data_IF_335365192329
#
_entry.id   IF_335365192329
#
_cell.length_a   1.000
_cell.length_b   1.000
_cell.length_c   1.000
_cell.angle_alpha   90.00
_cell.angle_beta   90.00
_cell.angle_gamma   90.00
#
_symmetry.space_group_name_H-M   'P 1'
#
loop_
_entity.id
_entity.type
_entity.pdbx_description
1 polymer ?
#
# COMPACT_ATOMS: atom_id res chain seq x y z
N UNK A 1 -1.37 -10.70 24.73
CA UNK A 1 -2.84 -10.33 24.64
C UNK A 1 -3.29 -10.03 23.42
N UNK A 2 -4.10 -10.60 22.56
CA UNK A 2 -4.89 -10.23 21.30
C UNK A 2 -5.28 -8.92 21.57
N UNK A 3 -4.50 -8.39 20.66
CA UNK A 3 -5.05 -6.59 20.47
C UNK A 3 -5.76 -6.58 19.34
N UNK A 4 -7.25 -6.81 19.07
CA UNK A 4 -7.53 -6.40 18.16
C UNK A 4 -7.78 -4.97 17.33
N UNK A 5 -7.10 -3.96 17.86
CA UNK A 5 -6.62 -2.76 17.20
C UNK A 5 -5.14 -3.75 16.33
N UNK A 6 -4.79 -4.46 17.10
CA UNK A 6 -3.12 -4.60 16.29
C UNK A 6 -3.67 -5.61 14.97
N UNK A 7 -4.92 -6.70 15.05
CA UNK A 7 -5.19 -7.41 14.02
C UNK A 7 -5.78 -6.46 12.99
N UNK A 8 -6.36 -5.50 13.03
CA UNK A 8 -7.17 -5.04 12.28
C UNK A 8 -6.32 -3.98 11.70
N UNK A 9 -5.01 -3.39 12.26
CA UNK A 9 -3.99 -2.64 11.52
C UNK A 9 -3.24 -3.33 10.59
N UNK A 10 -3.36 -4.47 11.07
CA UNK A 10 -2.63 -5.48 10.32
C UNK A 10 -3.05 -6.09 9.12
N UNK A 11 -4.67 -6.51 8.88
CA UNK A 11 -5.40 -7.07 8.27
C UNK A 11 -6.36 -6.09 7.69
N UNK A 12 -6.83 -5.26 8.77
CA UNK A 12 -7.75 -4.22 7.56
C UNK A 12 -9.42 -4.73 8.18
N UNK A 13 -9.29 -5.88 8.78
CA UNK A 13 -11.03 -6.37 8.99
C UNK A 13 -10.83 -6.93 10.50
N UNK A 14 -11.87 -7.28 10.92
CA UNK A 14 -12.17 -8.07 12.29
C UNK A 14 -13.51 -9.22 12.17
N UNK A 15 -12.82 -10.21 12.65
CA UNK A 15 -14.29 -11.48 12.63
C UNK A 15 -14.93 -11.17 13.75
N UNK A 16 -16.18 -10.44 14.21
CA UNK A 16 -16.84 -10.05 14.89
C UNK A 16 -17.21 -11.18 15.75
N UNK A 17 -18.00 -12.12 14.81
CA UNK A 17 -19.14 -13.37 15.31
C UNK A 17 -17.91 -14.74 15.14
N UNK A 18 -16.77 -14.87 15.60
CA UNK A 18 -16.05 -16.02 15.41
C UNK A 18 -15.89 -16.30 16.65
N UNK A 19 -15.38 -17.55 17.29
CA UNK A 19 -14.73 -17.58 18.57
C UNK A 19 -12.98 -17.29 18.24
N UNK A 20 -12.05 -16.69 19.21
CA UNK A 20 -10.79 -16.48 19.07
C UNK A 20 -10.45 -18.04 20.07
N UNK A 21 -9.67 -18.76 18.77
CA UNK A 21 -8.75 -20.15 19.70
C UNK A 21 -7.58 -19.09 19.48
N UNK A 22 -7.10 -19.82 20.87
CA UNK A 22 -5.90 -19.56 21.53
C UNK A 22 -4.40 -21.18 20.90
N UNK A 23 -3.90 -21.19 20.37
CA UNK A 23 -2.89 -21.91 19.90
C UNK A 23 -1.37 -22.04 20.83
N UNK A 24 -1.17 -20.74 20.77
CA UNK A 24 0.20 -20.91 21.60
C UNK A 24 0.32 -19.20 22.44
N UNK A 25 1.13 -19.40 23.50
CA UNK A 25 1.51 -18.44 24.43
C UNK A 25 2.66 -18.66 24.88
N UNK A 26 3.38 -17.38 24.16
CA UNK A 26 4.63 -16.49 24.46
C UNK A 26 4.82 -15.51 25.41
N UNK A 27 5.38 -16.25 26.53
CA UNK A 27 5.99 -15.44 27.30
C UNK A 27 7.71 -14.58 27.35
N UNK A 28 7.79 -13.11 27.05
CA UNK A 28 9.04 -12.39 27.25
C UNK A 28 9.19 -12.26 28.23
N UNK A 29 10.20 -12.91 29.09
CA UNK A 29 10.77 -11.71 30.11
C UNK A 29 11.65 -10.54 29.38
N UNK A 30 11.67 -9.52 30.27
CA UNK A 30 13.36 -8.36 29.92
C UNK A 30 13.59 -7.98 31.25
N UNK A 31 14.66 -8.43 31.42
CA UNK A 31 15.56 -7.33 32.85
C UNK A 31 16.45 -5.96 31.98
N UNK A 32 15.49 -5.12 32.90
CA UNK A 32 16.43 -3.87 32.92
C UNK A 32 18.30 -3.94 33.34
N UNK A 33 18.97 -4.39 32.91
CA UNK A 33 20.31 -3.94 33.84
C UNK A 33 20.41 -2.28 33.49
N UNK A 34 21.16 -1.80 34.82
CA UNK A 34 21.66 -0.34 34.63
C UNK A 34 23.24 -0.14 33.53
N UNK A 35 22.94 0.05 32.23
CA UNK A 35 23.83 0.36 31.94
C UNK A 35 24.39 1.80 32.37
N UNK A 36 25.69 1.91 32.13
CA UNK A 36 25.98 3.25 32.27
C UNK A 36 25.90 4.37 31.48
N UNK A 37 24.60 5.41 32.38
CA UNK A 37 24.26 6.23 31.07
C UNK A 37 25.62 7.17 30.32
N UNK A 38 24.99 7.14 29.18
CA UNK A 38 25.89 7.97 28.32
C UNK A 38 26.20 9.20 28.89
N UNK A 39 27.17 9.56 29.02
CA UNK A 39 27.96 11.16 29.09
C UNK A 39 27.86 11.95 28.36
N UNK A 40 27.20 12.69 28.06
CA UNK A 40 27.02 13.97 26.59
C UNK A 40 28.50 13.90 27.39
N UNK A 41 29.18 15.12 25.52
CA UNK A 41 30.25 15.24 25.56
C UNK A 41 29.65 17.17 25.57
N UNK A 42 31.09 17.91 26.23
CA UNK A 42 30.65 19.36 26.41
C UNK A 42 29.35 20.02 25.33
N UNK A 43 28.62 20.63 25.41
CA UNK A 43 27.67 21.29 24.83
C UNK A 43 28.18 22.96 24.63
N UNK A 44 28.05 22.91 22.93
CA UNK A 44 28.41 24.41 22.28
C UNK A 44 26.98 24.85 21.92
N UNK A 45 25.43 24.84 22.51
CA UNK A 45 24.37 25.63 22.41
C UNK A 45 24.89 27.29 22.21
N UNK A 46 24.36 27.56 21.38
CA UNK A 46 24.36 29.13 20.89
C UNK A 46 26.09 29.45 20.54
N UNK A 47 27.16 28.87 20.26
CA UNK A 47 28.23 28.70 19.81
C UNK A 47 28.26 28.67 18.07
N UNK A 48 28.92 29.58 17.28
CA UNK A 48 28.68 29.12 16.01
C UNK A 48 30.10 28.08 15.67
N UNK A 49 29.60 27.25 14.61
CA UNK A 49 30.67 26.25 14.42
C UNK A 49 31.51 27.04 13.26
N UNK A 50 32.74 26.18 13.42
CA UNK A 50 33.83 26.90 13.01
C UNK A 50 33.86 26.26 11.47
N UNK A 51 34.09 27.12 10.35
CA UNK A 51 34.05 27.14 9.15
C UNK A 51 35.42 27.03 8.77
N UNK A 52 35.69 25.63 8.37
CA UNK A 52 36.86 24.93 7.46
C UNK A 52 37.68 25.67 6.50
N UNK A 53 36.42 25.68 5.30
CA UNK A 53 36.53 26.67 4.18
C UNK A 53 35.17 26.64 3.20
N UNK A 54 35.18 27.58 2.21
CA UNK A 54 34.09 27.82 1.61
C UNK A 54 34.75 27.77 0.39
N UNK A 55 33.35 26.64 -0.32
CA UNK A 55 33.17 26.63 -1.99
C UNK A 55 32.24 26.25 -2.76
N UNK A 56 32.54 26.60 -3.98
CA UNK A 56 31.19 26.76 -5.13
C UNK A 56 30.75 25.67 -5.27
N UNK A 57 29.27 25.11 -4.81
CA UNK A 57 29.14 23.94 -5.05
C UNK A 57 27.32 24.52 -5.82
N UNK A 58 27.34 23.45 -6.89
CA UNK A 58 26.32 23.57 -7.92
C UNK A 58 25.06 22.85 -6.92
N UNK A 59 24.03 23.71 -6.93
CA UNK A 59 22.55 22.86 -6.42
C UNK A 59 21.53 23.08 -7.96
N UNK A 60 19.92 23.17 -7.81
CA UNK A 60 19.11 22.96 -8.66
C UNK A 60 18.86 24.21 -9.44
N UNK A 61 19.28 25.56 -8.19
CA UNK A 61 19.37 26.41 -8.83
C UNK A 61 20.45 27.34 -8.72
N UNK A 62 21.40 26.53 -9.38
CA UNK A 62 22.78 26.76 -9.83
C UNK A 62 24.12 27.55 -8.68
N UNK A 63 24.95 28.04 -8.76
CA UNK A 63 26.24 27.61 -8.02
C UNK A 63 26.00 28.64 -6.63
N UNK A 64 25.98 27.85 -5.28
CA UNK A 64 26.13 28.61 -3.98
C UNK A 64 27.60 28.27 -3.25
N UNK A 65 27.58 29.48 -2.62
CA UNK A 65 28.90 29.28 -1.73
C UNK A 65 27.85 28.87 -0.73
N UNK A 66 29.31 27.48 -0.28
CA UNK A 66 28.73 26.10 0.59
C UNK A 66 30.26 26.39 1.65
N UNK A 67 29.56 26.29 2.81
CA UNK A 67 30.90 26.14 4.33
C UNK A 67 30.70 24.86 4.10
N UNK A 68 32.37 24.56 4.37
CA UNK A 68 32.68 23.16 5.12
C UNK A 68 32.89 22.98 6.10
N UNK A 69 32.71 21.83 7.28
CA UNK A 69 32.62 21.65 8.66
C UNK A 69 33.17 20.90 8.38
N UNK A 70 34.32 20.20 9.54
CA UNK A 70 34.87 19.25 9.74
C UNK A 70 33.94 19.01 11.32
N UNK A 71 33.58 17.44 11.08
CA UNK A 71 32.87 16.66 12.31
C UNK A 71 33.65 17.03 13.40
N UNK A 72 34.97 16.68 13.85
CA UNK A 72 35.38 16.63 15.17
C UNK A 72 35.66 17.78 14.82
N UNK A 73 35.67 19.33 14.52
CA UNK A 73 35.61 20.73 14.98
C UNK A 73 33.88 20.97 15.52
N UNK A 74 32.97 20.45 15.34
CA UNK A 74 31.79 20.56 15.70
C UNK A 74 31.39 19.81 17.48
N UNK A 75 30.54 21.02 18.15
CA UNK A 75 30.14 20.44 19.52
C UNK A 75 28.51 19.79 19.17
N UNK A 76 28.05 19.07 20.15
CA UNK A 76 27.13 19.15 20.53
C UNK A 76 26.16 19.96 20.73
N UNK A 77 24.76 19.79 20.12
CA UNK A 77 23.56 20.74 20.09
C UNK A 77 24.11 22.59 19.49
N UNK A 78 24.94 22.21 18.45
CA UNK A 78 25.37 23.43 17.57
C UNK A 78 24.70 23.37 16.35
N UNK A 79 24.15 24.22 15.85
CA UNK A 79 23.42 24.45 14.66
C UNK A 79 24.43 24.78 13.31
N UNK A 80 23.71 24.02 11.91
CA UNK A 80 24.81 23.82 10.92
C UNK A 80 24.17 24.98 9.82
N UNK A 81 24.37 26.11 9.84
CA UNK A 81 23.44 27.19 8.56
C UNK A 81 23.96 26.01 6.95
N UNK A 82 22.40 26.35 6.52
CA UNK A 82 22.37 25.64 4.68
C UNK A 82 22.70 26.50 3.91
N UNK A 83 23.50 26.73 2.61
CA UNK A 83 24.01 24.83 2.40
C UNK A 83 25.31 24.69 3.28
N UNK A 84 25.86 23.36 3.76
CA UNK A 84 26.82 23.17 4.10
C UNK A 84 27.45 21.73 3.82
N UNK A 85 28.91 21.42 3.81
CA UNK A 85 29.01 20.50 3.91
C UNK A 85 29.81 19.89 5.07
N UNK A 86 29.39 18.89 5.66
CA UNK A 86 30.10 18.39 7.23
C UNK A 86 30.96 16.84 6.44
N UNK A 87 32.38 17.08 6.87
CA UNK A 87 33.21 16.03 6.30
C UNK A 87 33.57 15.43 7.52
N UNK A 88 33.70 14.31 7.79
CA UNK A 88 34.46 13.16 8.42
C UNK A 88 35.71 12.45 7.93
N UNK A 89 36.33 11.51 8.72
CA UNK A 89 37.07 10.66 8.12
C UNK A 89 36.51 9.89 7.15
N UNK A 90 35.24 9.27 7.24
CA UNK A 90 35.10 7.89 6.61
C UNK A 90 33.68 8.73 6.04
N UNK A 91 33.19 9.97 6.18
CA UNK A 91 32.23 10.26 4.90
C UNK A 91 31.96 11.66 4.71
N UNK A 92 31.16 11.68 3.77
CA UNK A 92 31.38 13.29 3.46
C UNK A 92 29.59 13.34 3.44
N UNK A 93 28.88 14.55 4.32
CA UNK A 93 27.61 14.62 3.90
C UNK A 93 27.35 16.51 3.68
N UNK A 94 26.12 16.18 2.95
CA UNK A 94 25.52 17.11 1.95
C UNK A 94 24.66 18.15 2.53
N UNK A 95 24.54 18.83 2.95
CA UNK A 95 23.18 19.59 3.57
C UNK A 95 22.64 20.55 2.46
N UNK A 96 22.13 19.95 1.35
CA UNK A 96 21.03 20.94 0.70
C UNK A 96 20.70 22.38 0.98
N UNK A 97 20.61 23.26 0.09
CA UNK A 97 19.67 24.42 0.45
C UNK A 97 18.14 24.33 0.53
N UNK A 98 17.65 24.79 2.09
CA UNK A 98 15.78 24.86 2.89
C UNK A 98 16.35 23.37 3.40
N UNK A 99 17.50 22.30 3.68
CA UNK A 99 17.76 21.88 5.10
C UNK A 99 18.23 22.61 6.23
N UNK A 100 18.39 21.57 7.18
CA UNK A 100 19.41 22.19 8.57
C UNK A 100 19.65 21.25 8.67
N UNK A 101 20.90 21.44 9.50
CA UNK A 101 21.54 20.42 10.21
C UNK A 101 22.02 20.67 12.10
N UNK A 102 21.82 20.11 12.80
CA UNK A 102 22.31 19.79 13.98
C UNK A 102 23.00 18.76 14.20
N UNK A 103 24.03 19.32 15.45
CA UNK A 103 24.95 17.75 16.08
C UNK A 103 24.15 17.83 17.45
N UNK A 104 23.40 16.48 17.85
CA UNK A 104 22.67 16.44 18.35
C UNK A 104 23.22 16.42 19.88
N UNK A 105 22.71 15.93 21.12
CA UNK A 105 23.24 15.75 22.56
C UNK A 105 24.94 14.87 22.65
N UNK A 106 24.63 13.68 22.10
CA UNK A 106 25.45 12.85 22.29
C UNK A 106 26.87 12.62 21.03
N UNK A 107 26.29 13.91 20.30
CA UNK A 107 27.14 14.37 18.87
C UNK A 107 26.67 13.70 17.46
N UNK A 108 25.29 12.89 17.34
CA UNK A 108 25.03 12.45 15.92
C UNK A 108 24.60 13.61 15.03
N UNK A 109 24.60 13.59 14.15
CA UNK A 109 24.23 14.33 13.21
C UNK A 109 22.83 14.66 12.25
N UNK A 110 21.97 15.20 13.26
CA UNK A 110 20.62 15.25 13.14
C UNK A 110 20.31 16.14 11.54
N UNK A 111 19.92 15.89 10.67
CA UNK A 111 19.00 16.71 9.80
C UNK A 111 17.71 16.50 9.49
N UNK A 112 17.45 18.09 9.47
CA UNK A 112 16.55 18.05 9.05
C UNK A 112 15.95 18.87 7.97
N UNK A 113 14.78 18.03 7.30
CA UNK A 113 14.27 18.07 5.33
C UNK A 113 13.30 18.93 5.29
N UNK A 114 13.63 19.72 4.17
CA UNK A 114 11.66 20.78 4.54
C UNK A 114 11.60 21.92 5.05
N UNK A 115 13.06 22.66 5.62
CA UNK A 115 12.82 23.68 6.23
C UNK A 115 12.81 24.94 5.16
N UNK A 116 12.93 24.56 3.67
CA UNK A 116 12.46 25.29 2.94
C UNK A 116 11.51 25.52 1.72
N UNK A 117 10.84 26.19 0.48
CA UNK A 117 9.47 26.25 0.58
C UNK A 117 9.02 24.46 -0.45
N UNK A 118 7.77 24.35 -0.07
CA UNK A 118 7.55 23.30 -0.42
C UNK A 118 7.23 23.43 -1.66
N UNK A 119 7.51 22.68 -2.77
CA UNK A 119 6.98 22.70 -4.05
C UNK A 119 5.19 22.21 -3.96
N UNK A 120 4.53 22.93 -4.47
CA UNK A 120 3.06 22.76 -4.89
C UNK A 120 3.14 21.55 -6.01
N UNK A 121 2.09 20.48 -5.54
CA UNK A 121 2.17 19.31 -6.64
C UNK A 121 1.19 19.73 -7.71
N UNK A 122 1.63 19.38 -8.89
CA UNK A 122 0.51 19.90 -9.97
C UNK A 122 0.52 18.79 -11.12
N UNK A 123 -0.26 18.57 -11.26
CA UNK A 123 -0.74 17.63 -12.91
C UNK A 123 0.78 17.60 -14.11
N UNK A 124 1.58 18.35 -13.76
CA UNK A 124 2.66 18.85 -15.33
C UNK A 124 3.22 17.87 -14.86
N UNK A 125 4.21 16.89 -16.14
CA UNK A 125 5.26 16.11 -16.33
C UNK A 125 6.22 16.60 -15.53
N UNK A 126 6.61 16.41 -13.79
CA UNK A 126 7.83 16.20 -13.55
C UNK A 126 8.28 14.69 -13.06
N UNK A 127 9.47 14.25 -13.88
CA UNK A 127 9.84 13.17 -13.97
C UNK A 127 10.05 12.35 -12.07
N UNK A 128 10.47 13.15 -11.64
CA UNK A 128 10.61 13.10 -9.75
C UNK A 128 9.44 12.50 -9.17
N UNK A 129 7.73 13.48 -9.60
CA UNK A 129 7.26 13.59 -9.08
C UNK A 129 6.28 12.08 -10.08
N UNK A 130 6.32 11.75 -11.24
CA UNK A 130 5.65 10.55 -11.80
C UNK A 130 6.89 9.09 -11.33
N UNK A 131 8.04 9.17 -11.02
CA UNK A 131 8.86 8.32 -9.74
C UNK A 131 8.04 7.70 -8.92
N UNK A 132 8.14 8.68 -7.65
CA UNK A 132 7.17 8.98 -6.74
C UNK A 132 5.93 8.20 -6.50
N UNK A 133 4.87 8.59 -7.56
CA UNK A 133 3.40 8.40 -7.39
C UNK A 133 3.39 7.13 -8.21
N UNK A 134 4.15 6.23 -9.32
CA UNK A 134 4.25 5.30 -9.64
C UNK A 134 4.29 4.06 -8.83
N UNK A 135 6.12 4.64 -7.67
CA UNK A 135 6.14 3.64 -6.60
C UNK A 135 5.35 3.79 -6.23
N UNK A 136 4.33 4.54 -5.33
CA UNK A 136 3.19 4.60 -4.68
C UNK A 136 2.13 4.09 -4.79
N UNK A 137 2.04 4.07 -6.03
CA UNK A 137 0.49 3.00 -6.58
C UNK A 137 0.84 1.84 -6.99
N UNK A 138 2.21 1.49 -7.18
CA UNK A 138 2.71 -0.05 -7.82
C UNK A 138 2.42 -0.72 -6.01
N UNK A 139 3.29 -0.02 -5.01
CA UNK A 139 3.28 -0.10 -3.62
C UNK A 139 1.96 -0.33 -2.64
N UNK A 140 1.15 0.21 -3.40
CA UNK A 140 -0.12 -0.38 -2.64
C UNK A 140 -0.80 -1.60 -3.13
N UNK A 141 -0.78 -1.62 -4.76
CA UNK A 141 -0.88 -3.30 -5.22
C UNK A 141 0.05 -3.98 -4.70
N UNK A 142 1.00 -4.07 -4.09
CA UNK A 142 1.83 -5.01 -3.39
C UNK A 142 1.16 -5.40 -2.12
N UNK A 143 0.98 -3.98 -1.36
CA UNK A 143 0.78 -4.60 0.13
C UNK A 143 -0.87 -5.12 0.01
N UNK A 144 -1.78 -4.90 -0.70
CA UNK A 144 -3.14 -5.51 -1.39
C UNK A 144 -2.64 -6.85 -1.57
N UNK A 145 -1.72 -7.44 -2.35
CA UNK A 145 -1.62 -8.73 -2.70
C UNK A 145 -0.42 -9.48 -1.74
N UNK A 146 0.26 -8.50 -0.62
CA UNK A 146 0.90 -9.60 0.32
C UNK A 146 -0.25 -9.92 1.51
N UNK A 147 -1.47 -8.92 1.09
CA UNK A 147 -2.44 -9.13 2.67
C UNK A 147 -2.94 -10.52 1.93
N UNK A 148 -3.46 -10.58 0.80
CA UNK A 148 -4.65 -11.50 0.63
C UNK A 148 -3.80 -12.44 -0.01
N UNK A 149 -2.64 -12.61 0.34
CA UNK A 149 -1.52 -14.10 -0.05
C UNK A 149 -1.69 -14.52 1.16
N UNK A 150 -1.54 -13.41 2.62
CA UNK A 150 -1.12 -13.94 3.96
C UNK A 150 -2.28 -14.28 4.87
N UNK A 151 -3.17 -14.05 4.29
CA UNK A 151 -4.92 -14.50 5.00
C UNK A 151 -5.76 -15.43 4.38
N UNK A 152 -5.23 -15.96 3.08
CA UNK A 152 -5.73 -17.24 2.38
C UNK A 152 -5.28 -18.09 2.82
N UNK A 153 -6.67 -19.02 2.94
CA UNK A 153 -6.22 -20.53 3.62
C UNK A 153 -6.37 -21.75 1.99
N UNK A 154 -6.08 -20.45 0.68
CA UNK A 154 -6.01 -20.97 -0.52
C UNK A 154 -5.14 -21.37 -0.63
N UNK A 155 -4.69 -22.87 -1.21
CA UNK A 155 -2.90 -23.03 -1.47
C UNK A 155 -2.66 -22.56 -2.90
N UNK A 156 -3.92 -22.16 -4.29
CA UNK A 156 -3.55 -21.40 -4.85
C UNK A 156 -3.17 -20.14 -4.54
N UNK A 157 -4.02 -19.56 -4.12
CA UNK A 157 -3.90 -18.38 -3.37
C UNK A 157 -1.87 -17.85 -2.96
N UNK A 158 -2.40 -18.68 -2.02
CA UNK A 158 -0.91 -18.80 -1.03
C UNK A 158 0.23 -19.31 -1.86
N UNK A 159 0.13 -20.29 -2.15
CA UNK A 159 1.71 -20.96 -2.49
C UNK A 159 1.71 -20.63 -3.82
N UNK A 160 0.51 -20.68 -5.00
CA UNK A 160 0.79 -21.04 -6.57
C UNK A 160 0.75 -19.13 -6.99
N UNK A 161 0.62 -18.31 -5.95
CA UNK A 161 0.17 -17.11 -6.80
C UNK A 161 -0.84 -16.76 -7.64
N UNK A 162 -1.78 -17.48 -7.30
CA UNK A 162 -3.15 -17.30 -8.30
C UNK A 162 -4.04 -16.00 -8.06
N UNK A 163 -3.77 -15.10 -7.91
CA UNK A 163 -4.05 -13.99 -7.78
C UNK A 163 -3.56 -12.61 -8.47
N UNK A 164 -4.53 -12.03 -8.40
CA UNK A 164 -3.90 -10.26 -8.31
C UNK A 164 -4.87 -9.25 -7.61
N UNK A 165 -3.74 -8.15 -7.60
CA UNK A 165 -4.33 -6.69 -7.31
C UNK A 165 -3.85 -5.89 -8.12
N UNK A 166 -4.56 -4.66 -8.13
CA UNK A 166 -4.58 -3.60 -9.07
C UNK A 166 -5.51 -2.58 -8.65
N UNK A 167 -4.57 -1.07 -9.17
CA UNK A 167 -5.42 0.32 -8.91
C UNK A 167 -5.87 0.59 -10.14
N UNK A 168 -7.11 1.17 -10.23
CA UNK A 168 -7.68 1.64 -11.50
C UNK A 168 -7.69 3.32 -11.63
N UNK A 169 -7.80 3.96 -12.23
CA UNK A 169 -8.20 5.45 -12.45
C UNK A 169 -9.66 5.45 -12.15
N UNK A 170 -10.29 6.70 -12.49
CA UNK A 170 -11.35 7.36 -11.88
C UNK A 170 -12.14 6.78 -13.47
N UNK A 171 -11.54 6.69 -14.35
CA UNK A 171 -12.43 5.95 -15.37
C UNK A 171 -12.29 4.31 -15.41
N UNK A 172 -11.81 3.90 -14.50
CA UNK A 172 -11.64 2.43 -14.42
C UNK A 172 -10.08 2.05 -15.48
N UNK A 173 -9.46 2.73 -15.84
CA UNK A 173 -7.96 2.15 -16.76
C UNK A 173 -7.15 1.79 -15.84
N UNK A 174 -6.76 0.69 -15.59
CA UNK A 174 -5.32 0.33 -14.99
C UNK A 174 -4.21 1.33 -14.85
N UNK A 175 -4.12 1.94 -13.51
CA UNK A 175 -3.09 2.39 -12.93
C UNK A 175 -1.46 1.39 -13.12
N UNK A 176 -1.95 0.90 -11.87
CA UNK A 176 -0.96 0.12 -11.16
C UNK A 176 -1.11 -1.72 -11.33
N UNK A 177 -0.43 -2.52 -11.01
CA UNK A 177 -0.72 -4.01 -11.03
C UNK A 177 -0.03 -4.39 -10.22
N UNK A 178 0.40 -5.62 -8.89
CA UNK A 178 1.14 -6.65 -8.40
C UNK A 178 1.53 -7.68 -9.70
N UNK A 179 2.93 -7.64 -9.75
CA UNK A 179 3.39 -9.04 -10.41
C UNK A 179 2.62 -10.10 -10.39
N UNK A 180 2.26 -11.02 -10.67
CA UNK A 180 1.41 -12.39 -10.76
C UNK A 180 0.58 -12.91 -12.02
N UNK A 181 0.03 -12.46 -12.61
CA UNK A 181 -0.76 -13.36 -13.43
C UNK A 181 -0.93 -11.97 -14.35
N UNK A 182 -0.38 -12.10 -15.91
CA UNK A 182 -1.07 -11.27 -16.81
C UNK A 182 -2.43 -11.32 -17.42
N UNK A 183 -2.85 -12.81 -17.71
CA UNK A 183 -3.88 -12.58 -18.00
C UNK A 183 -5.37 -11.94 -17.06
N UNK A 184 -4.87 -11.75 -15.69
CA UNK A 184 -5.63 -11.04 -15.07
C UNK A 184 -5.84 -9.40 -15.71
N UNK A 185 -5.14 -8.68 -16.05
CA UNK A 185 -4.62 -7.27 -16.48
C UNK A 185 -5.77 -6.70 -17.25
N UNK A 186 -5.66 -7.30 -18.27
CA UNK A 186 -6.96 -7.39 -19.27
C UNK A 186 -8.46 -6.91 -18.66
N UNK A 187 -8.53 -8.28 -18.40
CA UNK A 187 -9.93 -8.46 -17.75
C UNK A 187 -10.66 -7.92 -16.66
N UNK A 188 -9.86 -7.85 -15.59
CA UNK A 188 -9.99 -6.74 -14.39
C UNK A 188 -10.56 -5.08 -14.91
N UNK A 189 -9.17 -4.65 -16.09
CA UNK A 189 -9.76 -3.22 -16.36
C UNK A 189 -11.54 -3.20 -16.73
N UNK A 190 -11.66 -4.04 -17.99
CA UNK A 190 -12.91 -4.66 -18.32
C UNK A 190 -14.40 -4.72 -17.29
N UNK A 191 -13.36 -5.65 -16.19
CA UNK A 191 -14.88 -5.77 -14.85
C UNK A 191 -15.47 -4.44 -14.24
N UNK A 192 -13.93 -3.71 -14.05
CA UNK A 192 -14.21 -2.43 -13.26
C UNK A 192 -14.93 -1.84 -13.95
N UNK A 193 -14.44 -1.34 -15.26
CA UNK A 193 -15.88 -0.46 -16.54
C UNK A 193 -16.83 -1.02 -16.47
N UNK A 194 -17.55 -2.03 -16.48
CA UNK A 194 -18.47 -2.75 -16.43
C UNK A 194 -19.18 -2.56 -15.74
N UNK A 195 -18.50 -2.67 -14.12
CA UNK A 195 -19.65 -2.25 -12.92
C UNK A 195 -20.06 -0.72 -12.53
N UNK A 196 -18.64 0.08 -13.14
CA UNK A 196 -19.31 1.68 -13.35
C UNK A 196 -20.41 1.93 -13.93
N UNK A 197 -20.18 1.15 -15.30
CA UNK A 197 -21.25 1.22 -16.04
C UNK A 197 -22.96 0.92 -15.53
N UNK A 198 -22.65 -0.09 -15.09
CA UNK A 198 -24.04 -1.21 -14.68
C UNK A 198 -24.54 -0.28 -13.17
N UNK A 199 -23.66 0.15 -12.15
CA UNK A 199 -23.95 0.95 -10.85
C UNK A 199 -24.04 1.94 -11.10
N UNK A 200 -23.34 2.71 -12.00
CA UNK A 200 -23.67 4.37 -12.15
C UNK A 200 -23.25 4.90 -10.91
N UNK A 201 -24.21 5.60 -10.29
CA UNK A 201 -24.03 6.79 -9.28
C UNK A 201 -24.75 5.91 -8.16
N UNK A 202 -25.26 4.66 -8.40
CA UNK A 202 -25.87 3.88 -7.39
C UNK A 202 -24.87 2.97 -6.09
N UNK A 203 -23.41 3.36 -6.73
CA UNK A 203 -22.12 2.95 -5.99
C UNK A 203 -22.01 4.06 -4.33
N UNK A 204 -22.00 3.59 -3.44
CA UNK A 204 -22.02 4.77 -2.34
C UNK A 204 -20.86 4.12 -1.70
N UNK A 205 -20.21 5.16 -0.62
CA UNK A 205 -19.13 5.00 0.41
C UNK A 205 -19.27 3.86 1.18
N UNK A 206 -18.19 2.75 0.96
CA UNK A 206 -18.25 1.47 1.89
C UNK A 206 -18.63 0.05 1.05
N UNK A 207 -19.16 0.28 -0.26
CA UNK A 207 -19.96 -0.49 -0.94
C UNK A 207 -18.53 -1.40 -1.18
N UNK A 208 -18.84 -2.43 -1.70
CA UNK A 208 -17.66 -3.67 -2.19
C UNK A 208 -18.78 -4.44 -3.29
N UNK A 209 -17.87 -4.53 -4.50
CA UNK A 209 -18.80 -5.32 -5.47
C UNK A 209 -18.19 -6.59 -5.87
N UNK A 210 -18.89 -8.03 -6.49
CA UNK A 210 -18.00 -9.04 -6.33
C UNK A 210 -18.82 -9.33 -8.15
N UNK A 211 -17.78 -9.62 -9.05
CA UNK A 211 -17.83 -10.38 -10.20
C UNK A 211 -17.15 -11.57 -10.64
N UNK A 212 -17.61 -12.65 -11.65
CA UNK A 212 -16.62 -13.12 -12.13
C UNK A 212 -17.53 -13.86 -13.68
N UNK A 213 -18.57 -13.29 -13.95
CA UNK A 213 -19.50 -13.83 -14.72
C UNK A 213 -18.51 -13.32 -16.45
N UNK A 214 -18.89 -14.40 -17.23
CA UNK A 214 -17.65 -13.51 -18.46
C UNK A 214 -18.14 -12.45 -18.93
N UNK A 215 -19.78 -11.91 -19.23
CA UNK A 215 -20.31 -10.79 -19.65
C UNK A 215 -19.89 -9.40 -18.70
N UNK A 216 -19.12 -9.76 -17.61
CA UNK A 216 -18.72 -8.63 -16.88
C UNK A 216 -17.39 -8.74 -16.79
N UNK A 217 -16.57 -8.91 -17.61
CA UNK A 217 -14.87 -8.72 -17.58
C UNK A 217 -14.54 -10.58 -16.69
N UNK A 218 -15.32 -11.65 -16.12
CA UNK A 218 -14.50 -12.78 -15.83
C UNK A 218 -13.90 -13.34 -17.09
N UNK A 219 -12.51 -13.31 -16.92
CA UNK A 219 -12.03 -14.92 -17.81
C UNK A 219 -12.25 -16.04 -17.49
N UNK A 220 -12.77 -16.85 -16.32
CA UNK A 220 -13.52 -17.78 -16.21
C UNK A 220 -14.08 -17.72 -14.72
N UNK A 221 -15.26 -18.56 -14.71
CA UNK A 221 -15.59 -18.63 -13.30
C UNK A 221 -15.06 -18.58 -11.83
N UNK A 222 -13.98 -19.85 -11.72
CA UNK A 222 -13.07 -19.48 -10.48
C UNK A 222 -12.33 -18.39 -10.19
N UNK A 223 -12.56 -17.32 -11.21
CA UNK A 223 -11.87 -16.34 -11.05
C UNK A 223 -12.44 -15.30 -10.56
N UNK A 224 -12.79 -15.41 -8.82
CA UNK A 224 -13.75 -14.05 -8.08
C UNK A 224 -12.94 -12.74 -8.28
N UNK A 225 -13.35 -11.39 -8.87
CA UNK A 225 -12.99 -10.37 -8.81
C UNK A 225 -13.68 -9.36 -7.65
N UNK A 226 -13.04 -8.71 -6.58
CA UNK A 226 -13.35 -7.82 -5.74
C UNK A 226 -12.99 -6.83 -5.92
N UNK A 227 -14.02 -5.54 -6.27
CA UNK A 227 -13.55 -4.31 -6.71
C UNK A 227 -14.67 -3.30 -5.41
N UNK A 228 -13.18 -2.86 -4.94
CA UNK A 228 -13.66 -1.20 -4.49
C UNK A 228 -13.63 -0.29 -4.20
N UNK A 229 -14.57 0.34 -4.45
CA UNK A 229 -15.15 2.10 -5.02
C UNK A 229 -13.73 2.61 -4.11
N UNK A 230 -13.24 3.58 -3.92
CA UNK A 230 -12.73 4.72 -3.27
C UNK A 230 -13.43 6.02 -3.54
N UNK A 231 -13.18 6.70 -2.45
CA UNK A 231 -14.28 7.88 -2.73
C UNK A 231 -12.98 9.07 -1.06
N UNK A 232 -13.38 10.09 -2.22
CA UNK A 232 -12.94 11.68 -1.31
C UNK A 232 -13.78 11.89 -0.33
N UNK A 233 -12.97 12.36 0.65
CA UNK A 233 -13.56 12.47 2.42
C UNK A 233 -14.84 13.50 2.02
N UNK A 234 -14.62 14.07 0.78
CA UNK A 234 -15.66 15.55 0.56
C UNK A 234 -16.70 14.60 -0.09
N UNK A 235 -17.13 13.81 -0.34
CA UNK A 235 -17.77 12.59 -1.08
C UNK A 235 -17.84 13.06 -2.38
N UNK A 236 -18.84 12.51 -3.33
CA UNK A 236 -19.22 12.50 -4.81
C UNK A 236 -19.28 11.21 -5.15
N UNK A 237 -18.28 11.08 -6.69
CA UNK A 237 -18.57 10.14 -6.99
C UNK A 237 -16.96 9.49 -6.98
N UNK A 238 -16.85 7.82 -6.91
CA UNK A 238 -15.45 7.21 -6.45
C UNK A 238 -14.22 8.12 -7.70
N UNK A 239 -12.83 8.21 -6.49
CA UNK A 239 -11.76 9.19 -7.48
C UNK A 239 -11.05 7.77 -7.84
N UNK A 240 -10.97 6.55 -7.64
CA UNK A 240 -10.43 5.78 -8.10
C UNK A 240 -10.88 4.30 -8.14
N UNK A 241 -10.53 3.10 -8.13
CA UNK A 241 -10.89 1.40 -7.91
C UNK A 241 -10.14 0.88 -7.26
N UNK A 242 -9.90 -0.18 -6.57
CA UNK A 242 -9.15 -1.11 -6.11
C UNK A 242 -9.96 -2.02 -6.75
N UNK A 243 -9.15 -3.44 -7.26
CA UNK A 243 -9.45 -4.51 -7.25
C UNK A 243 -8.53 -5.46 -6.87
N UNK A 244 -9.21 -6.55 -6.26
CA UNK A 244 -8.41 -8.24 -5.86
C UNK A 244 -9.22 -9.32 -7.11
N UNK A 245 -8.58 -9.85 -7.21
CA UNK A 245 -9.06 -11.16 -8.13
C UNK A 245 -8.42 -12.14 -7.48
N UNK A 246 -8.80 -13.06 -7.31
CA UNK A 246 -8.16 -14.69 -6.85
C UNK A 246 -9.01 -16.22 -7.59
N UNK A 247 -8.45 -16.44 -7.84
CA UNK A 247 -8.66 -17.93 -8.17
C UNK A 247 -8.88 -19.20 -7.11
N UNK A 248 -10.29 -19.66 -7.26
CA UNK A 248 -11.23 -20.39 -6.62
C UNK A 248 -10.76 -21.70 -7.34
N UNK A 249 -10.23 -23.24 -6.04
CA UNK A 249 -10.52 -24.36 -6.93
C UNK A 249 -11.81 -25.05 -7.40
N UNK A 250 -12.71 -24.53 -6.82
CA UNK A 250 -14.11 -25.32 -7.11
C UNK A 250 -15.31 -23.94 -6.63
N UNK A 251 -15.69 -23.85 -7.51
CA UNK A 251 -17.03 -23.00 -7.65
C UNK A 251 -18.22 -23.19 -7.60
N UNK A 252 -18.72 -24.50 -7.79
CA UNK A 252 -20.16 -25.47 -7.24
C UNK A 252 -20.40 -25.90 -8.89
N UNK A 253 -19.13 -26.03 -9.93
CA UNK A 253 -19.78 -26.97 -11.08
C UNK A 253 -19.59 -28.40 -11.23
N UNK A 254 -20.36 -28.75 -12.20
CA UNK A 254 -20.76 -30.29 -12.37
C UNK A 254 -19.89 -31.41 -11.63
N UNK A 255 -18.69 -31.13 -11.66
CA UNK A 255 -17.65 -32.05 -11.24
C UNK A 255 -16.33 -30.87 -10.59
N UNK A 256 -16.26 -31.39 -9.09
CA UNK A 256 -15.23 -30.85 -8.29
C UNK A 256 -14.12 -30.32 -9.23
N UNK A 257 -13.68 -29.19 -8.66
CA UNK A 257 -12.47 -28.65 -9.30
C UNK A 257 -12.77 -27.33 -10.23
N UNK A 258 -11.40 -26.68 -10.92
CA UNK A 258 -11.64 -25.48 -11.21
C UNK A 258 -12.76 -25.72 -12.51
N UNK A 259 -12.41 -26.27 -13.46
CA UNK A 259 -12.84 -26.33 -15.26
C UNK A 259 -13.11 -27.56 -15.94
N UNK A 260 -14.87 -27.67 -15.47
CA UNK A 260 -15.41 -29.22 -15.61
C UNK A 260 -15.58 -29.18 -17.33
N UNK A 261 -14.83 -30.12 -17.76
CA UNK A 261 -14.60 -30.56 -19.18
C UNK A 261 -15.87 -31.10 -20.22
N UNK A 262 -16.82 -31.20 -19.23
CA UNK A 262 -18.10 -31.74 -19.70
C UNK A 262 -18.72 -30.65 -19.94
N UNK A 263 -18.86 -29.36 -19.26
CA UNK A 263 -19.98 -28.75 -19.63
C UNK A 263 -19.96 -27.73 -21.07
N UNK A 264 -21.47 -27.93 -21.10
CA UNK A 264 -22.29 -27.29 -22.32
C UNK A 264 -22.67 -26.02 -22.11
N UNK A 265 -23.00 -25.76 -20.80
CA UNK A 265 -23.86 -24.36 -20.89
C UNK A 265 -23.02 -23.44 -19.46
N UNK A 266 -22.81 -22.67 -18.96
CA UNK A 266 -22.23 -21.82 -18.11
C UNK A 266 -23.09 -22.32 -17.02
N UNK A 267 -24.48 -22.22 -16.92
CA UNK A 267 -24.98 -22.52 -15.48
C UNK A 267 -24.50 -24.26 -15.16
N UNK A 268 -23.85 -25.37 -16.04
CA UNK A 268 -23.40 -26.02 -15.29
C UNK A 268 -21.60 -25.86 -14.77
N UNK A 269 -21.29 -25.03 -15.19
CA UNK A 269 -19.88 -24.63 -14.55
C UNK A 269 -19.66 -23.56 -13.43
N UNK A 270 -20.62 -23.60 -12.74
CA UNK A 270 -20.90 -23.05 -10.94
C UNK A 270 -21.35 -21.68 -10.87
N UNK A 271 -21.08 -20.67 -9.77
CA UNK A 271 -21.37 -19.87 -9.42
C UNK A 271 -21.40 -18.88 -10.50
N UNK A 272 -21.89 -17.71 -11.03
CA UNK A 272 -21.09 -16.64 -11.75
C UNK A 272 -22.19 -15.61 -11.69
N UNK A 273 -21.53 -14.66 -10.89
CA UNK A 273 -22.00 -13.04 -10.31
C UNK A 273 -21.64 -12.14 -11.57
N UNK A 274 -22.31 -11.31 -11.89
CA UNK A 274 -22.35 -10.36 -12.62
C UNK A 274 -22.31 -9.21 -12.27
N UNK A 275 -22.57 -9.01 -10.96
CA UNK A 275 -22.61 -7.63 -10.53
C UNK A 275 -23.46 -7.74 -8.60
N UNK A 276 -22.93 -8.15 -8.15
CA UNK A 276 -22.76 -8.67 -6.59
C UNK A 276 -22.52 -7.42 -5.85
N UNK A 277 -23.61 -6.70 -4.60
CA UNK A 277 -23.18 -5.76 -4.01
C UNK A 277 -22.68 -6.93 -2.58
N UNK A 278 -21.12 -7.22 -2.79
CA UNK A 278 -20.95 -8.05 -1.40
C UNK A 278 -20.66 -7.16 -0.46
N UNK A 279 -20.67 -6.08 -0.11
CA UNK A 279 -20.42 -5.00 1.22
C UNK A 279 -21.44 -4.03 0.66
N UNK A 280 -22.54 -3.84 1.31
CA UNK A 280 -23.50 -2.67 1.19
C UNK A 280 -23.05 -1.65 2.64
N UNK A 281 -22.38 -0.50 2.61
CA UNK A 281 -22.51 0.34 3.30
C UNK A 281 -21.28 -0.54 4.68
N UNK A 282 -20.52 -1.26 4.14
CA UNK A 282 -19.58 -1.52 5.35
C UNK A 282 -20.21 -2.57 6.00
N UNK A 283 -21.78 -3.14 5.54
CA UNK A 283 -21.88 -4.68 5.80
C UNK A 283 -21.86 -5.96 5.00
N UNK A 284 -21.08 -7.13 5.41
CA UNK A 284 -20.96 -8.51 4.43
C UNK A 284 -22.45 -8.50 4.64
N UNK A 285 -22.65 -8.77 3.25
CA UNK A 285 -23.78 -9.79 2.57
C UNK A 285 -23.90 -11.17 2.50
N UNK A 286 -23.37 -11.77 3.77
CA UNK A 286 -23.25 -13.59 3.91
C UNK A 286 -24.00 -13.90 2.92
N UNK A 287 -25.23 -13.80 3.30
CA UNK A 287 -26.39 -14.85 2.79
C UNK A 287 -26.62 -14.72 1.38
N UNK A 288 -26.79 -13.12 0.75
CA UNK A 288 -26.30 -13.20 -0.42
C UNK A 288 -25.28 -13.79 -1.64
N UNK A 289 -24.43 -13.94 -0.81
CA UNK A 289 -22.75 -14.54 -1.29
C UNK A 289 -23.32 -16.04 -1.71
N UNK A 290 -23.75 -17.01 -0.12
CA UNK A 290 -24.38 -18.02 -0.41
C UNK A 290 -25.31 -18.47 -0.62
N UNK A 291 -26.45 -17.82 -0.91
CA UNK A 291 -27.79 -18.18 -2.18
C UNK A 291 -27.48 -18.04 -2.76
N UNK A 292 -26.44 -16.72 -3.68
CA UNK A 292 -26.05 -16.56 -5.17
C UNK A 292 -25.34 -17.57 -5.76
N UNK A 293 -24.59 -18.67 -4.68
CA UNK A 293 -23.97 -19.58 -4.86
C UNK A 293 -24.34 -20.58 -4.87
N UNK A 294 -25.45 -20.63 -4.29
CA UNK A 294 -26.57 -21.70 -4.10
C UNK A 294 -27.73 -22.04 -5.47
N UNK A 295 -27.89 -21.07 -6.02
CA UNK A 295 -29.06 -20.48 -6.96
C UNK A 295 -27.93 -21.53 -8.67
N UNK A 296 -26.70 -21.94 -8.74
CA UNK A 296 -26.14 -22.17 -9.75
C UNK A 296 -25.32 -23.58 -9.94
N UNK A 297 -25.88 -24.13 -8.50
CA UNK A 297 -25.73 -25.71 -8.35
C UNK A 297 -26.64 -26.54 -8.99
N UNK A 298 -26.25 -27.29 -10.58
CA UNK A 298 -27.35 -27.98 -10.98
C UNK A 298 -27.47 -29.09 -10.10
N UNK A 299 -28.74 -29.30 -10.16
CA UNK A 299 -29.47 -30.23 -8.56
C UNK A 299 -28.75 -32.02 -9.73
#
# INVERSE_FOLDING_TARGET
MFNLNRYKNEFGFTLSDRDVLVDDVRVRAAGRSAGAADTAPPGGRGTEPTVEKIVKVYFEGGYQETAIYLLEKLKPEQKIPSPAIIMDSLSTILIEPGSCAEITKYGDIRIIIGAGQTKVVTSDLDTVQLSIFSHRFMSIAEQMGRVLQRTSISVNIKERLDFSCALFGPDGGLVSNAPHIPVHLGAMQETVQYQMKVRGDSIKPGDVLLANHPKAGGSHLPDLTVITPVFHKRGGRPIFFVASRGHHADVGGLSPGSMPPHSARLAQEGAAFRSLLLVERGRFHEDQLVAGGATHRPM
#
